data_IF_980676220711
#
_entry.id   IF_980676220711
#
_cell.length_a   1.000
_cell.length_b   1.000
_cell.length_c   1.000
_cell.angle_alpha   90.00
_cell.angle_beta   90.00
_cell.angle_gamma   90.00
#
_symmetry.space_group_name_H-M   'P 1'
#
loop_
_entity.id
_entity.type
_entity.pdbx_description
1 polymer ?
#
# COMPACT_ATOMS: atom_id res chain seq x y z
N UNK A 1 -3.92 -34.68 25.59
CA UNK A 1 -4.69 -33.62 25.50
C UNK A 1 -4.74 -33.08 24.35
N UNK A 2 -6.22 -32.75 24.10
CA UNK A 2 -6.33 -32.20 23.04
C UNK A 2 -6.81 -30.76 23.18
N UNK A 3 -6.25 -29.82 21.96
CA UNK A 3 -6.23 -28.84 21.88
C UNK A 3 -7.30 -28.31 20.43
N UNK A 4 -8.15 -26.91 20.25
CA UNK A 4 -8.50 -26.91 19.19
C UNK A 4 -7.43 -26.06 18.36
N UNK A 5 -8.11 -26.32 16.91
CA UNK A 5 -6.97 -25.31 16.08
C UNK A 5 -6.31 -23.91 16.33
N UNK A 6 -7.87 -23.66 16.37
CA UNK A 6 -7.48 -22.07 17.31
C UNK A 6 -6.89 -21.91 18.30
N UNK A 7 -6.40 -22.49 19.02
CA UNK A 7 -5.58 -22.21 20.15
C UNK A 7 -3.99 -22.63 19.90
N UNK A 8 -3.77 -22.65 18.27
CA UNK A 8 -2.41 -23.15 18.10
C UNK A 8 -2.13 -21.28 17.37
N UNK A 9 -0.98 -21.28 17.95
CA UNK A 9 -0.41 -19.84 17.40
C UNK A 9 -1.50 -18.59 18.07
N UNK A 10 -2.00 -18.88 19.20
CA UNK A 10 -2.34 -17.96 19.79
C UNK A 10 -2.13 -17.21 20.86
N UNK A 11 -0.78 -17.07 21.25
CA UNK A 11 0.22 -16.74 21.69
C UNK A 11 -0.09 -16.93 23.53
N UNK A 12 -0.96 -18.31 23.82
CA UNK A 12 -1.15 -19.07 25.21
C UNK A 12 -0.51 -20.15 25.08
N UNK A 13 -0.21 -20.35 25.98
CA UNK A 13 0.46 -21.79 26.20
C UNK A 13 -0.48 -22.86 26.84
N UNK A 14 -0.67 -23.79 26.00
CA UNK A 14 -2.14 -24.54 26.62
C UNK A 14 -1.04 -25.67 26.49
N UNK A 15 -0.02 -25.87 25.49
CA UNK A 15 0.71 -27.29 26.13
C UNK A 15 1.82 -27.08 26.89
N UNK A 16 2.25 -28.28 27.55
CA UNK A 16 3.16 -28.52 28.87
C UNK A 16 4.39 -27.74 28.68
N UNK A 17 4.72 -27.95 27.65
CA UNK A 17 6.25 -27.72 26.83
C UNK A 17 6.00 -26.78 25.75
N UNK A 18 4.85 -25.99 25.67
CA UNK A 18 4.75 -24.34 24.51
C UNK A 18 4.95 -24.81 23.32
N UNK A 19 4.64 -26.17 22.73
CA UNK A 19 4.89 -26.99 21.57
C UNK A 19 3.68 -26.57 20.48
N UNK A 20 2.43 -25.78 21.07
CA UNK A 20 1.06 -25.27 20.40
C UNK A 20 1.89 -23.56 19.56
N UNK A 21 2.52 -23.03 20.39
CA UNK A 21 3.10 -21.85 20.07
C UNK A 21 4.18 -22.02 19.41
N UNK A 22 4.89 -23.08 19.22
CA UNK A 22 6.10 -23.11 18.33
C UNK A 22 5.63 -23.01 16.65
N UNK A 23 5.45 -21.62 16.50
CA UNK A 23 4.90 -22.05 14.85
C UNK A 23 5.99 -21.58 13.58
N UNK A 24 6.38 -22.70 13.41
CA UNK A 24 7.68 -22.47 12.48
C UNK A 24 7.64 -22.27 11.39
N UNK A 25 8.06 -21.87 10.13
CA UNK A 25 7.65 -21.62 8.51
C UNK A 25 8.29 -23.26 7.98
N UNK A 26 7.29 -24.19 7.66
CA UNK A 26 7.92 -24.96 6.55
C UNK A 26 8.00 -24.15 5.30
N UNK A 27 8.84 -24.33 4.30
CA UNK A 27 9.70 -24.11 3.27
C UNK A 27 9.08 -22.79 2.65
N UNK A 28 8.87 -21.90 3.66
CA UNK A 28 8.76 -20.30 3.66
C UNK A 28 6.96 -20.02 3.17
N UNK A 29 6.21 -21.52 4.10
CA UNK A 29 4.72 -21.11 3.91
C UNK A 29 4.67 -21.07 5.93
N UNK A 30 3.12 -20.85 5.97
CA UNK A 30 2.61 -21.00 7.06
C UNK A 30 1.81 -22.42 7.66
N UNK A 31 2.17 -23.45 7.07
CA UNK A 31 1.73 -24.29 6.88
C UNK A 31 2.02 -25.09 8.49
N UNK A 32 1.54 -25.26 9.25
CA UNK A 32 1.32 -26.13 10.57
C UNK A 32 0.64 -27.48 9.91
N UNK A 33 0.67 -28.44 9.43
CA UNK A 33 0.43 -29.67 8.66
C UNK A 33 -1.06 -29.47 8.26
N UNK A 34 -1.21 -28.91 7.48
CA UNK A 34 -2.39 -28.43 6.27
C UNK A 34 -3.57 -28.16 6.70
N UNK A 35 -3.32 -26.82 7.98
CA UNK A 35 -4.34 -26.26 8.73
C UNK A 35 -4.24 -24.81 8.20
N UNK A 36 -5.38 -24.20 7.02
CA UNK A 36 -5.18 -22.82 6.05
C UNK A 36 -5.27 -21.68 7.56
N UNK A 37 -5.41 -22.08 8.96
CA UNK A 37 -5.78 -21.05 10.04
C UNK A 37 -4.46 -20.22 10.22
N UNK A 38 -3.66 -19.86 9.50
CA UNK A 38 -2.53 -19.52 10.17
C UNK A 38 -2.46 -17.97 9.10
N UNK A 39 -1.78 -17.08 9.62
CA UNK A 39 -1.48 -15.60 9.04
C UNK A 39 -0.47 -15.74 8.95
N UNK A 40 0.42 -14.97 7.81
CA UNK A 40 1.73 -15.20 7.23
C UNK A 40 2.32 -13.46 7.85
N UNK A 41 2.93 -12.99 8.58
CA UNK A 41 3.48 -11.78 8.44
C UNK A 41 4.32 -11.62 6.99
N UNK A 42 3.96 -10.78 6.65
CA UNK A 42 4.79 -10.85 5.43
C UNK A 42 6.19 -9.54 6.01
N UNK A 43 6.38 -8.55 6.87
CA UNK A 43 7.75 -8.02 6.89
C UNK A 43 8.23 -9.06 7.87
N UNK A 44 7.60 -9.55 8.87
CA UNK A 44 8.52 -10.38 9.91
C UNK A 44 8.79 -11.96 9.87
N UNK A 45 8.64 -12.45 8.26
CA UNK A 45 8.19 -13.91 8.20
C UNK A 45 7.91 -14.57 9.63
N UNK A 46 7.07 -14.18 10.84
CA UNK A 46 6.17 -14.96 11.37
C UNK A 46 4.92 -15.34 11.23
N UNK A 47 4.46 -16.57 11.94
CA UNK A 47 3.41 -16.78 11.08
C UNK A 47 2.84 -17.04 13.01
N UNK A 48 1.43 -16.38 12.64
CA UNK A 48 -0.24 -16.42 13.59
C UNK A 48 -1.40 -16.96 13.37
N UNK A 49 -1.54 -17.37 14.74
CA UNK A 49 -3.20 -17.52 14.30
C UNK A 49 -4.20 -16.20 13.83
N UNK A 50 -4.99 -16.84 12.74
CA UNK A 50 -5.54 -15.62 12.27
C UNK A 50 -6.86 -15.04 13.02
N UNK A 51 -7.36 -15.66 14.27
CA UNK A 51 -7.93 -14.98 15.30
C UNK A 51 -6.97 -13.49 15.76
N UNK A 52 -5.67 -13.41 15.91
CA UNK A 52 -5.07 -12.42 15.91
C UNK A 52 -4.84 -11.31 14.77
N UNK A 53 -5.56 -11.38 14.28
CA UNK A 53 -5.56 -10.34 12.75
C UNK A 53 -6.08 -9.37 13.53
N UNK A 54 -6.29 -8.01 13.26
CA UNK A 54 -7.28 -6.62 13.71
C UNK A 54 -7.34 -7.15 14.94
N UNK A 55 -6.80 -7.54 16.33
CA UNK A 55 -7.13 -7.69 17.32
C UNK A 55 -6.74 -6.55 18.16
N UNK A 56 -6.37 -5.69 17.96
CA UNK A 56 -5.23 -3.93 17.94
C UNK A 56 -3.97 -4.29 18.90
N UNK A 57 -3.67 -5.56 18.70
CA UNK A 57 -1.85 -6.01 19.04
C UNK A 57 -1.38 -6.27 17.81
N UNK A 58 0.11 -5.62 18.02
CA UNK A 58 1.00 -6.16 17.21
C UNK A 58 1.74 -7.27 17.24
N UNK A 59 1.18 -8.24 16.58
CA UNK A 59 1.51 -9.81 17.03
C UNK A 59 2.73 -10.07 15.78
N UNK A 60 2.63 -9.67 14.42
CA UNK A 60 3.33 -9.52 13.53
C UNK A 60 4.77 -8.68 13.96
N UNK A 61 4.95 -7.65 14.70
CA UNK A 61 5.43 -6.88 15.10
C UNK A 61 5.48 -5.70 14.28
N UNK A 62 6.56 -4.37 14.37
CA UNK A 62 6.10 -3.27 13.70
C UNK A 62 7.58 -3.15 12.93
N UNK A 63 7.34 -2.41 11.93
CA UNK A 63 8.59 -1.85 11.10
C UNK A 63 8.92 -0.62 11.29
N UNK A 64 10.08 0.28 11.11
CA UNK A 64 10.40 1.52 10.89
C UNK A 64 9.35 2.73 10.95
N UNK A 65 8.84 2.09 10.93
CA UNK A 65 7.50 3.13 9.66
C UNK A 65 5.98 2.76 10.94
N UNK A 66 6.09 2.35 11.80
CA UNK A 66 5.05 1.90 12.69
C UNK A 66 4.00 0.57 12.21
N UNK A 67 4.07 0.58 10.93
CA UNK A 67 3.09 -0.09 10.19
C UNK A 67 3.21 -2.00 10.40
N UNK A 68 2.19 -1.98 10.75
CA UNK A 68 2.28 -3.89 11.37
C UNK A 68 1.33 -4.41 10.78
N UNK A 69 1.73 -6.08 9.96
CA UNK A 69 0.48 -6.50 8.71
C UNK A 69 -0.53 -6.88 9.60
N UNK A 70 -0.52 -7.49 10.39
CA UNK A 70 -1.88 -8.30 11.42
C UNK A 70 -3.06 -6.64 11.45
N UNK A 71 -2.88 -5.66 11.58
CA UNK A 71 -3.33 -4.48 12.19
C UNK A 71 -3.24 -3.57 11.10
N UNK A 72 -2.50 -3.35 10.29
CA UNK A 72 -2.58 -2.40 8.74
C UNK A 72 -2.75 -3.23 7.92
N UNK A 73 -4.07 -3.84 7.77
CA UNK A 73 -4.36 -4.86 6.62
C UNK A 73 -4.72 -3.77 5.34
N UNK A 74 -5.30 -2.70 5.47
CA UNK A 74 -5.16 -2.03 4.34
C UNK A 74 -4.05 -1.78 3.55
N UNK A 75 -3.22 -0.96 4.64
CA UNK A 75 -1.66 -0.57 4.02
C UNK A 75 -1.28 -2.46 3.60
N UNK A 76 -1.42 -3.20 3.73
CA UNK A 76 -0.73 -4.51 3.36
C UNK A 76 -1.26 -4.95 1.92
N UNK A 77 -2.34 -4.80 2.41
CA UNK A 77 -3.34 -4.74 0.80
C UNK A 77 -2.72 -4.03 -0.40
N UNK A 78 -2.52 -2.61 -0.03
CA UNK A 78 -1.83 -1.71 -0.84
C UNK A 78 -0.33 -2.13 -1.16
N UNK A 79 0.29 -2.62 -0.15
CA UNK A 79 1.63 -3.26 -0.58
C UNK A 79 2.00 -4.37 -1.26
N UNK A 80 1.03 -5.07 -1.26
CA UNK A 80 1.09 -6.49 -1.88
C UNK A 80 0.36 -6.42 -3.05
N UNK A 81 -0.88 -5.40 -3.67
CA UNK A 81 -1.77 -5.47 -5.07
C UNK A 81 -1.34 -4.27 -5.32
N UNK A 82 -1.31 -4.49 -6.87
CA UNK A 82 -0.94 -3.39 -7.74
C UNK A 82 -2.53 -3.35 -8.41
N UNK A 83 -2.79 -1.76 -8.04
CA UNK A 83 -3.58 -1.14 -8.45
C UNK A 83 -3.07 -0.22 -10.04
N UNK A 84 -4.12 0.18 -10.49
CA UNK A 84 -3.78 0.26 -12.33
C UNK A 84 -4.20 1.99 -11.80
N UNK A 85 -4.21 2.17 -10.54
CA UNK A 85 -4.88 3.59 -10.39
C UNK A 85 -3.56 4.19 -9.37
N UNK A 86 -2.74 3.63 -8.96
CA UNK A 86 -1.63 4.18 -8.06
C UNK A 86 -0.39 3.55 -9.07
N UNK A 87 -0.20 3.11 -10.10
CA UNK A 87 0.79 3.11 -10.88
C UNK A 87 1.27 4.42 -11.26
N UNK A 88 2.71 4.52 -11.39
CA UNK A 88 3.26 5.94 -11.86
C UNK A 88 2.75 6.76 -11.58
N UNK A 89 2.18 6.91 -9.96
CA UNK A 89 1.26 8.55 -9.57
C UNK A 89 2.25 8.95 -9.32
N UNK A 90 3.30 8.66 -8.80
CA UNK A 90 4.75 9.00 -8.20
C UNK A 90 4.94 8.90 -6.92
N UNK A 91 4.37 7.79 -6.28
CA UNK A 91 4.53 7.53 -4.76
C UNK A 91 4.67 5.85 -4.86
N UNK A 92 5.72 5.06 -3.59
CA UNK A 92 6.10 4.13 -4.17
C UNK A 92 5.37 3.44 -3.04
N UNK A 93 4.07 2.51 -3.39
CA UNK A 93 3.10 2.18 -2.74
C UNK A 93 3.64 0.51 -2.37
N UNK A 94 3.84 0.35 -3.46
CA UNK A 94 4.38 -1.15 -3.77
C UNK A 94 5.76 -1.71 -3.11
N UNK A 95 5.73 -2.48 -2.01
CA UNK A 95 7.16 -2.39 -1.64
C UNK A 95 8.08 -3.53 -2.08
N UNK A 96 8.94 -3.94 -3.11
CA UNK A 96 9.65 -4.42 -3.40
C UNK A 96 9.02 -6.19 -3.86
N UNK A 97 8.92 -6.20 -4.75
CA UNK A 97 9.09 -7.83 -5.09
C UNK A 97 10.39 -8.08 -5.64
N UNK A 98 11.12 -8.57 -5.20
CA UNK A 98 12.51 -9.13 -6.15
C UNK A 98 12.52 -9.58 -6.93
N UNK A 99 11.84 -9.51 -8.56
CA UNK A 99 11.82 -10.90 -10.02
C UNK A 99 13.57 -10.41 -9.98
N UNK A 100 14.17 -11.45 -10.33
CA UNK A 100 15.23 -11.73 -11.09
C UNK A 100 16.21 -10.59 -10.24
N UNK A 101 16.77 -10.25 -9.27
CA UNK A 101 17.67 -9.46 -8.53
C UNK A 101 17.36 -8.00 -8.88
N UNK A 102 16.10 -7.48 -9.12
CA UNK A 102 15.52 -6.04 -9.10
C UNK A 102 14.68 -5.83 -8.07
N UNK A 103 14.77 -4.70 -8.31
CA UNK A 103 13.37 -4.01 -7.07
C UNK A 103 12.90 -3.75 -7.90
N UNK A 104 11.34 -4.59 -8.19
CA UNK A 104 10.49 -3.92 -8.77
C UNK A 104 9.29 -2.72 -8.17
N UNK A 105 8.71 -1.83 -8.68
CA UNK A 105 7.47 -1.18 -7.73
C UNK A 105 6.82 -0.95 -9.16
N UNK A 106 5.80 0.30 -8.68
CA UNK A 106 4.64 0.59 -9.47
C UNK A 106 5.24 1.65 -10.46
N UNK A 107 6.44 2.65 -10.16
CA UNK A 107 6.86 3.62 -10.45
C UNK A 107 8.24 3.43 -11.53
N UNK A 108 8.48 2.59 -11.60
CA UNK A 108 9.69 1.89 -12.41
C UNK A 108 8.76 1.81 -14.37
N UNK A 109 9.59 2.28 -15.35
CA UNK A 109 8.94 2.20 -16.36
C UNK A 109 7.73 2.14 -17.22
N UNK A 110 7.25 3.76 -16.24
CA UNK A 110 6.03 4.15 -16.94
C UNK A 110 5.74 4.63 -18.32
N UNK A 111 6.93 4.80 -19.06
CA UNK A 111 6.97 4.80 -20.69
C UNK A 111 6.11 3.82 -21.10
N UNK A 112 5.92 2.57 -20.83
CA UNK A 112 5.19 1.09 -21.16
C UNK A 112 4.28 0.96 -20.96
N UNK A 113 3.35 1.98 -19.35
CA UNK A 113 2.03 2.02 -19.38
C UNK A 113 1.18 2.91 -19.79
N UNK A 114 0.08 2.25 -20.29
CA UNK A 114 -0.87 3.33 -21.15
C UNK A 114 -1.63 4.16 -19.67
N UNK A 115 -0.83 5.09 -19.47
CA UNK A 115 -1.00 6.13 -18.32
C UNK A 115 -2.52 7.04 -18.22
N UNK A 116 -2.53 7.36 -19.58
CA UNK A 116 -4.07 7.54 -19.57
C UNK A 116 -5.46 6.58 -20.16
N UNK A 117 -5.87 6.33 -19.34
CA UNK A 117 -7.11 4.96 -19.58
C UNK A 117 -8.21 5.66 -18.67
N UNK A 118 -9.62 4.59 -18.81
CA UNK A 118 -10.71 5.00 -18.02
C UNK A 118 -11.00 5.50 -16.59
N UNK A 119 -9.59 4.82 -15.49
CA UNK A 119 -9.50 5.01 -14.82
C UNK A 119 -8.39 5.94 -13.88
N UNK A 120 -7.46 6.42 -14.52
CA UNK A 120 -6.45 7.36 -14.45
C UNK A 120 -6.99 9.00 -14.75
N UNK A 121 -8.09 8.58 -15.90
CA UNK A 121 -8.61 9.63 -16.47
C UNK A 121 -8.84 10.85 -15.50
N UNK A 122 -8.84 12.07 -15.11
CA UNK A 122 -9.55 12.97 -14.02
C UNK A 122 -9.84 12.71 -13.20
N UNK A 123 -8.91 11.79 -12.58
CA UNK A 123 -9.20 11.58 -10.84
C UNK A 123 -8.28 12.19 -9.95
N UNK A 124 -7.46 13.26 -10.06
CA UNK A 124 -6.87 14.15 -10.01
C UNK A 124 -5.43 13.28 -9.63
N UNK A 125 -4.42 12.38 -10.22
CA UNK A 125 -3.37 12.01 -9.79
C UNK A 125 -2.94 12.14 -11.42
N UNK A 126 -1.56 12.64 -11.36
CA UNK A 126 -0.99 12.70 -12.74
C UNK A 126 -0.18 11.64 -12.87
N UNK A 127 -0.90 10.53 -13.58
CA UNK A 127 0.02 9.46 -13.63
C UNK A 127 0.47 9.48 -15.15
N UNK A 128 0.23 10.48 -16.02
CA UNK A 128 1.57 10.47 -17.37
C UNK A 128 2.09 11.78 -17.32
N UNK A 129 3.21 11.98 -17.94
CA UNK A 129 4.33 12.81 -18.07
C UNK A 129 3.32 14.30 -18.96
N UNK A 130 3.21 15.39 -17.96
CA UNK A 130 2.86 16.41 -17.96
C UNK A 130 1.13 16.43 -18.14
N UNK A 131 0.87 15.50 -17.00
CA UNK A 131 -0.65 15.15 -16.24
C UNK A 131 -1.80 15.43 -17.79
N UNK A 132 -1.35 14.77 -18.77
CA UNK A 132 -2.05 14.79 -20.09
C UNK A 132 -3.62 13.85 -19.84
N UNK A 133 -3.45 13.23 -18.95
CA UNK A 133 -4.52 12.44 -18.14
C UNK A 133 -5.35 13.47 -17.42
N UNK A 134 -4.86 14.54 -16.76
CA UNK A 134 -5.77 15.21 -16.04
C UNK A 134 -6.11 16.49 -16.66
N UNK A 135 -6.26 16.93 -18.21
CA UNK A 135 -6.50 17.96 -18.69
C UNK A 135 -7.95 18.09 -19.70
N UNK A 136 -8.94 18.90 -19.61
CA UNK A 136 -9.74 19.03 -20.25
C UNK A 136 -10.59 18.23 -19.04
N UNK A 137 -10.76 17.73 -18.20
CA UNK A 137 -11.43 18.03 -17.01
C UNK A 137 -12.33 18.58 -16.76
N UNK A 138 -14.10 18.02 -17.41
CA UNK A 138 -15.33 18.68 -17.14
C UNK A 138 -15.83 18.18 -16.05
N UNK A 139 -16.25 18.07 -14.90
CA UNK A 139 -17.03 18.19 -13.73
C UNK A 139 -18.57 18.83 -14.05
N UNK A 140 -19.52 17.03 -14.22
CA UNK A 140 -21.02 18.09 -14.69
C UNK A 140 -21.90 18.27 -12.75
N UNK A 141 -20.72 17.47 -12.09
CA UNK A 141 -21.37 18.15 -10.43
C UNK A 141 -21.08 19.60 -9.95
N UNK A 142 -19.81 20.07 -10.68
CA UNK A 142 -19.67 21.17 -10.19
C UNK A 142 -20.33 22.70 -11.28
N UNK A 143 -20.30 22.12 -12.21
CA UNK A 143 -20.33 22.67 -13.71
C UNK A 143 -19.21 23.19 -14.07
N UNK A 144 -17.90 23.21 -14.14
CA UNK A 144 -16.91 23.85 -13.87
C UNK A 144 -15.66 22.85 -14.57
N UNK A 145 -14.26 23.14 -15.21
CA UNK A 145 -13.65 22.80 -15.49
C UNK A 145 -13.20 22.20 -14.24
N UNK A 146 -12.59 21.00 -13.87
CA UNK A 146 -11.39 20.98 -12.90
C UNK A 146 -9.90 20.86 -13.03
N UNK A 147 -9.30 20.87 -14.47
CA UNK A 147 -8.30 21.15 -15.13
C UNK A 147 -8.47 22.48 -16.33
N UNK A 148 -7.08 22.78 -16.24
CA UNK A 148 -7.50 23.82 -17.59
C UNK A 148 -5.95 23.10 -19.01
N UNK A 149 -6.05 23.66 -19.85
CA UNK A 149 -5.45 23.21 -21.13
C UNK A 149 -3.94 22.77 -20.74
N UNK A 150 -3.52 21.80 -21.15
CA UNK A 150 -1.57 21.46 -20.97
C UNK A 150 -1.28 22.45 -21.20
N UNK A 151 -1.14 23.61 -22.12
CA UNK A 151 -0.49 24.70 -21.95
C UNK A 151 -0.06 25.33 -20.32
N UNK A 152 -1.16 25.06 -19.75
CA UNK A 152 -1.01 25.72 -18.11
C UNK A 152 -0.84 24.13 -17.35
N UNK A 153 -0.41 23.52 -17.87
CA UNK A 153 0.07 22.57 -16.71
C UNK A 153 1.27 22.58 -16.39
N UNK A 154 1.83 22.48 -14.73
CA UNK A 154 3.00 22.84 -14.17
C UNK A 154 3.96 23.74 -14.71
N UNK A 155 3.28 25.07 -14.86
CA UNK A 155 3.20 26.17 -15.16
C UNK A 155 3.60 27.27 -14.21
N UNK A 156 3.61 26.74 -12.66
CA UNK A 156 4.49 26.91 -11.52
C UNK A 156 3.43 28.27 -10.98
N UNK A 157 1.89 28.30 -11.53
CA UNK A 157 0.28 28.44 -10.98
C UNK A 157 -0.76 27.82 -10.78
N UNK A 158 -1.07 27.98 -9.35
CA UNK A 158 -2.53 27.46 -9.36
C UNK A 158 -3.25 27.66 -9.84
N UNK A 159 -4.05 27.29 -11.01
CA UNK A 159 -5.34 27.65 -11.38
C UNK A 159 -6.35 26.57 -11.02
N UNK A 160 -5.99 25.16 -11.38
CA UNK A 160 -6.70 24.07 -10.72
C UNK A 160 -7.30 23.77 -9.61
N UNK A 161 -8.34 23.11 -8.97
CA UNK A 161 -9.06 22.69 -8.01
C UNK A 161 -8.18 21.70 -7.56
N UNK A 162 -8.15 21.73 -6.00
CA UNK A 162 -7.37 21.45 -5.30
C UNK A 162 -5.80 21.30 -5.85
N UNK A 163 -5.37 22.55 -6.82
CA UNK A 163 -3.81 22.64 -7.06
C UNK A 163 -3.42 21.14 -8.48
N UNK A 164 -4.18 20.71 -8.80
CA UNK A 164 -4.22 19.26 -9.36
C UNK A 164 -3.18 20.06 -10.82
N UNK A 165 -2.95 21.19 -11.32
CA UNK A 165 -2.22 21.53 -12.73
C UNK A 165 -0.95 21.62 -12.26
N UNK A 166 -0.68 22.03 -10.45
CA UNK A 166 0.78 22.10 -10.12
C UNK A 166 1.34 20.84 -9.22
N UNK A 167 1.10 19.83 -10.05
CA UNK A 167 1.49 18.46 -8.58
C UNK A 167 2.84 18.70 -8.41
N UNK A 168 3.94 19.32 -8.51
CA UNK A 168 5.07 19.60 -8.01
C UNK A 168 5.13 20.77 -7.28
N UNK A 169 3.91 21.69 -7.19
CA UNK A 169 3.88 22.73 -5.94
C UNK A 169 3.21 21.47 -4.87
N UNK A 170 1.93 20.90 -4.75
CA UNK A 170 1.28 20.44 -4.02
C UNK A 170 2.25 18.97 -3.52
N UNK A 171 3.13 18.39 -4.43
CA UNK A 171 3.86 16.95 -3.79
C UNK A 171 4.83 17.72 -2.99
N UNK A 172 5.45 18.59 -3.08
CA UNK A 172 6.38 19.14 -2.11
C UNK A 172 5.71 19.40 -1.04
N UNK A 173 4.25 19.88 -0.57
CA UNK A 173 4.53 19.79 0.78
C UNK A 173 3.31 18.58 1.62
N UNK A 174 3.40 17.63 0.95
CA UNK A 174 3.75 16.28 1.94
C UNK A 174 4.68 15.94 2.38
N UNK A 175 5.99 16.77 1.81
CA UNK A 175 7.64 16.28 2.89
C UNK A 175 7.69 17.17 3.91
N UNK A 176 6.42 18.51 3.53
CA UNK A 176 7.21 19.87 4.48
C UNK A 176 6.03 19.70 6.13
N UNK A 177 4.83 19.02 6.18
CA UNK A 177 4.46 18.86 7.33
C UNK A 177 5.01 17.53 8.60
N UNK A 178 5.92 17.00 8.45
CA UNK A 178 7.03 16.60 9.40
C UNK A 178 7.77 16.84 10.17
N UNK A 179 8.21 18.11 9.86
CA UNK A 179 9.52 18.58 10.28
C UNK A 179 8.80 19.60 11.03
N UNK A 180 8.24 19.92 11.78
CA UNK A 180 8.50 21.71 12.63
C UNK A 180 7.14 21.51 13.97
N UNK A 181 7.61 20.72 14.79
CA UNK A 181 6.83 20.80 16.31
C UNK A 181 8.15 19.79 17.35
N UNK A 182 9.12 20.88 17.98
CA UNK A 182 9.95 21.03 18.83
C UNK A 182 9.33 22.42 19.38
#
# INVERSE_FOLDING_TARGET
MCISKHRLCDSITDCKYNDDEECAQINGSCLLYGLGDLFKCTTTNICISSALVEDRWYHCGRDKNFYCDDEDLNDLYIRKHISITNICDGFTELILVTTNGRNETDEPECKYWTCKNTYTRCDRFWNCFHGTDEVDCYSSHTNQFMCLPLVKANYSNIDCLDGTDEPKLCRSNLYQSSDNNF
#
